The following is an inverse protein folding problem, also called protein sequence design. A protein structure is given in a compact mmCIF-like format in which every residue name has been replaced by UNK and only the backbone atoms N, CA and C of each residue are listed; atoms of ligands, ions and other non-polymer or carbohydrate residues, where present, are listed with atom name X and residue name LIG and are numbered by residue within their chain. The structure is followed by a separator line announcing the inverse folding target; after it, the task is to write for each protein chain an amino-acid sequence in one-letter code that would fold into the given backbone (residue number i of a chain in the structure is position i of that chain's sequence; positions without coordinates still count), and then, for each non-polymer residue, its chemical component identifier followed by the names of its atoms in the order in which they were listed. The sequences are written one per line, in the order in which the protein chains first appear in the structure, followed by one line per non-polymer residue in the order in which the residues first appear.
data_IF_406916676984
#
_entry.id   IF_406916676984
#
_cell.length_a   1.000
_cell.length_b   1.000
_cell.length_c   1.000
_cell.angle_alpha   90.00
_cell.angle_beta   90.00
_cell.angle_gamma   90.00
#
_symmetry.space_group_name_H-M   'P 1'
#
loop_
_entity.id
_entity.type
_entity.pdbx_description
1 polymer ?
#
# COMPACT_ATOMS: atom_id res chain seq x y z
N UNK A 1 -2.57 40.37 -16.09
CA UNK A 1 -2.55 38.55 -16.10
C UNK A 1 -2.72 37.98 -16.78
N UNK A 2 -2.07 37.00 -17.42
CA UNK A 2 -2.28 36.20 -18.65
C UNK A 2 -4.02 34.93 -18.26
N UNK A 3 -5.30 35.07 -18.90
CA UNK A 3 -6.37 34.18 -18.32
C UNK A 3 -5.84 32.91 -19.35
N UNK A 4 -5.49 31.93 -18.63
CA UNK A 4 -5.43 30.42 -19.04
C UNK A 4 -6.92 29.97 -19.10
N UNK A 5 -7.48 29.41 -20.37
CA UNK A 5 -8.81 28.62 -20.09
C UNK A 5 -8.24 27.32 -19.55
N UNK A 6 -9.70 26.53 -18.98
CA UNK A 6 -9.42 25.22 -18.19
C UNK A 6 -8.56 24.63 -19.12
N UNK A 7 -9.20 24.01 -20.71
CA UNK A 7 -8.14 23.38 -21.73
C UNK A 7 -6.55 23.40 -21.55
N UNK A 8 -6.05 24.67 -21.37
CA UNK A 8 -4.45 25.27 -21.29
C UNK A 8 -4.32 24.67 -20.20
N UNK A 9 -5.03 24.82 -19.22
CA UNK A 9 -4.72 24.75 -18.01
C UNK A 9 -4.37 22.88 -17.50
N UNK A 10 -5.33 22.33 -18.09
CA UNK A 10 -5.23 20.57 -18.17
C UNK A 10 -4.10 20.40 -19.16
N UNK A 11 -3.93 21.05 -19.88
CA UNK A 11 -2.55 20.22 -21.14
C UNK A 11 -1.38 20.44 -20.27
N UNK A 12 -1.00 21.57 -20.00
CA UNK A 12 -0.51 21.84 -18.43
C UNK A 12 0.13 20.82 -17.74
N UNK A 13 -1.07 20.55 -16.85
CA UNK A 13 -1.13 19.67 -15.92
C UNK A 13 -0.46 18.02 -16.47
N UNK A 14 -0.92 17.81 -17.20
CA UNK A 14 -0.59 16.64 -18.52
C UNK A 14 0.55 16.71 -18.09
N UNK A 15 1.73 17.65 -18.44
CA UNK A 15 3.00 17.83 -18.56
C UNK A 15 4.06 17.29 -17.03
N UNK A 16 4.43 15.88 -17.13
CA UNK A 16 4.77 15.44 -16.18
C UNK A 16 6.40 15.91 -15.65
N UNK A 17 6.82 15.55 -14.40
CA UNK A 17 8.03 16.05 -13.92
C UNK A 17 8.97 15.70 -14.88
N UNK A 18 9.16 14.57 -14.95
CA UNK A 18 10.68 13.56 -15.93
C UNK A 18 10.59 14.53 -17.23
N UNK A 19 9.58 14.39 -17.97
CA UNK A 19 9.83 14.96 -19.46
C UNK A 19 9.94 16.02 -18.75
N UNK A 20 9.35 17.30 -18.38
CA UNK A 20 9.58 18.33 -18.25
C UNK A 20 11.17 19.10 -18.06
N UNK A 21 11.93 18.06 -17.29
CA UNK A 21 13.27 17.88 -16.86
C UNK A 21 14.23 17.53 -18.10
N UNK A 22 13.77 16.28 -18.56
CA UNK A 22 14.74 16.10 -19.58
C UNK A 22 14.54 17.05 -20.73
N UNK A 23 13.96 18.16 -20.43
CA UNK A 23 13.79 19.26 -22.21
C UNK A 23 14.20 20.52 -21.41
N UNK A 24 13.72 20.88 -20.64
CA UNK A 24 14.86 22.42 -19.88
C UNK A 24 15.81 22.03 -19.20
N UNK A 25 16.31 20.78 -18.20
CA UNK A 25 17.70 20.99 -17.71
C UNK A 25 17.54 19.33 -16.96
N UNK A 26 18.30 18.63 -19.03
CA UNK A 26 18.38 17.25 -18.58
C UNK A 26 20.01 16.88 -17.68
N UNK A 27 20.64 17.81 -17.37
CA UNK A 27 21.43 17.78 -16.65
C UNK A 27 21.38 17.37 -15.33
N UNK A 28 20.21 17.83 -14.33
CA UNK A 28 19.81 17.88 -13.58
C UNK A 28 19.28 17.03 -12.65
N UNK A 29 18.79 15.86 -13.87
CA UNK A 29 18.19 14.98 -13.52
C UNK A 29 19.34 13.38 -13.53
N UNK A 30 19.14 12.93 -12.09
CA UNK A 30 20.36 11.66 -11.76
C UNK A 30 19.44 10.16 -12.15
N UNK A 31 19.79 9.63 -12.60
CA UNK A 31 19.08 7.60 -12.53
C UNK A 31 19.26 7.17 -10.85
N UNK A 32 18.58 6.89 -10.34
CA UNK A 32 18.73 6.08 -8.83
C UNK A 32 18.28 5.12 -8.97
N UNK A 33 17.85 4.11 -10.00
CA UNK A 33 16.79 3.31 -10.25
C UNK A 33 16.63 2.96 -11.95
N UNK A 34 15.68 1.95 -11.68
CA UNK A 34 15.37 1.35 -13.00
C UNK A 34 14.33 2.33 -14.10
N UNK A 35 13.81 3.25 -13.09
CA UNK A 35 12.47 4.23 -13.65
C UNK A 35 12.45 4.95 -12.89
N UNK A 36 13.86 5.32 -11.15
CA UNK A 36 12.93 6.32 -10.73
C UNK A 36 14.73 7.29 -10.85
N UNK A 37 14.30 8.37 -11.20
CA UNK A 37 15.00 9.67 -11.26
C UNK A 37 15.11 10.32 -9.86
N UNK A 38 16.07 11.37 -9.39
CA UNK A 38 15.83 12.32 -8.83
C UNK A 38 16.77 13.58 -9.39
N UNK A 39 16.82 14.61 -9.02
CA UNK A 39 17.33 15.73 -9.29
C UNK A 39 18.47 15.77 -8.15
N UNK A 40 19.75 16.74 -9.12
CA UNK A 40 20.94 16.56 -8.37
C UNK A 40 20.56 17.76 -7.02
N UNK A 41 20.50 18.69 -6.87
CA UNK A 41 19.65 19.68 -5.71
C UNK A 41 19.02 18.68 -4.80
N UNK A 42 17.85 17.56 -5.19
CA UNK A 42 17.55 17.13 -3.86
C UNK A 42 17.46 15.28 -4.30
N UNK A 43 18.47 14.69 -3.52
CA UNK A 43 18.24 13.41 -3.92
C UNK A 43 17.58 12.27 -2.97
N UNK A 44 16.79 13.17 -2.39
CA UNK A 44 15.62 12.47 -1.67
C UNK A 44 14.56 12.45 -2.44
N UNK A 45 14.27 13.66 -3.58
CA UNK A 45 12.98 13.95 -4.25
C UNK A 45 12.98 13.00 -5.43
N UNK A 46 12.28 11.70 -5.32
CA UNK A 46 12.42 10.67 -6.16
C UNK A 46 11.26 10.85 -7.24
N UNK A 47 11.49 11.03 -8.90
CA UNK A 47 10.32 11.26 -9.79
C UNK A 47 10.31 9.77 -10.11
N UNK A 48 9.13 9.35 -10.22
CA UNK A 48 8.70 7.63 -10.84
C UNK A 48 7.28 7.63 -11.57
N UNK A 49 7.39 7.03 -12.83
CA UNK A 49 5.88 6.49 -13.15
C UNK A 49 5.27 8.06 -13.54
N UNK A 50 5.82 8.91 -14.15
CA UNK A 50 4.83 10.48 -14.30
C UNK A 50 4.39 10.66 -12.75
N UNK A 51 4.68 10.54 -11.91
CA UNK A 51 4.71 10.98 -10.14
C UNK A 51 6.23 11.76 -9.61
N UNK A 52 6.28 12.37 -8.54
CA UNK A 52 6.92 12.80 -7.80
C UNK A 52 7.07 12.84 -6.71
N UNK A 53 7.96 12.75 -5.69
CA UNK A 53 8.14 12.98 -4.27
C UNK A 53 9.47 13.23 -3.78
N UNK A 54 9.02 14.05 -2.75
CA UNK A 54 9.94 14.83 -1.79
C UNK A 54 10.30 13.83 -0.13
N UNK A 55 10.58 12.86 -0.85
CA UNK A 55 10.71 12.22 0.74
C UNK A 55 11.03 12.63 1.79
N UNK A 56 12.21 13.81 1.80
CA UNK A 56 12.78 14.50 3.49
C UNK A 56 11.85 15.84 3.65
N UNK A 57 10.93 16.34 2.82
CA UNK A 57 10.39 17.21 2.71
C UNK A 57 8.76 16.94 3.50
N UNK A 58 8.05 15.28 2.55
CA UNK A 58 6.91 14.72 3.06
C UNK A 58 5.84 15.59 1.95
N UNK A 59 6.45 15.74 0.85
CA UNK A 59 5.06 15.95 -0.39
C UNK A 59 5.39 15.68 -1.76
N UNK A 60 4.44 15.50 -2.47
CA UNK A 60 5.11 15.38 -4.39
C UNK A 60 4.15 15.92 -5.24
N UNK A 61 3.63 15.41 -6.11
CA UNK A 61 2.61 16.19 -7.25
C UNK A 61 3.21 14.92 -8.64
N UNK A 62 1.95 14.95 -9.26
CA UNK A 62 1.70 14.40 -10.71
C UNK A 62 2.38 15.14 -11.92
N UNK A 63 2.69 16.38 -11.82
CA UNK A 63 2.58 17.39 -12.66
C UNK A 63 3.99 18.38 -12.36
N UNK A 64 4.88 18.71 -14.08
CA UNK A 64 5.18 19.54 -13.57
C UNK A 64 5.31 21.09 -13.35
N UNK A 65 3.88 21.31 -13.18
CA UNK A 65 3.37 22.74 -12.61
C UNK A 65 3.37 22.44 -11.20
N UNK A 66 3.22 21.42 -10.69
CA UNK A 66 3.22 21.03 -9.13
C UNK A 66 4.43 21.38 -8.61
N UNK A 67 5.36 20.56 -9.25
CA UNK A 67 6.81 20.70 -9.32
C UNK A 67 6.90 22.53 -8.98
N UNK A 68 6.81 23.19 -9.81
CA UNK A 68 7.23 24.69 -10.04
C UNK A 68 6.26 25.16 -9.05
N UNK A 69 5.38 24.89 -8.53
CA UNK A 69 4.26 25.66 -7.51
C UNK A 69 5.33 25.28 -5.85
N UNK A 70 5.56 24.06 -6.01
CA UNK A 70 5.65 23.49 -4.77
C UNK A 70 7.05 23.40 -4.64
N UNK A 71 8.27 23.37 -4.60
CA UNK A 71 9.63 23.23 -4.84
C UNK A 71 10.06 24.42 -5.55
N UNK A 72 9.63 25.06 -6.54
CA UNK A 72 10.46 26.18 -6.94
C UNK A 72 9.95 27.62 -6.33
N UNK A 73 8.26 27.50 -5.42
CA UNK A 73 8.09 28.49 -5.41
C UNK A 73 7.23 29.53 -6.17
N UNK A 74 6.96 29.14 -7.50
CA UNK A 74 6.58 29.87 -8.83
C UNK A 74 4.82 29.94 -8.52
N UNK A 75 3.93 31.28 -8.68
CA UNK A 75 2.84 31.41 -9.10
C UNK A 75 2.05 30.26 -9.91
N UNK A 76 0.99 29.83 -9.53
CA UNK A 76 0.20 29.26 -10.61
C UNK A 76 0.35 29.56 -11.92
N UNK A 77 0.19 30.77 -12.43
CA UNK A 77 0.00 31.05 -13.69
C UNK A 77 1.45 31.20 -14.13
N UNK A 78 2.29 31.52 -13.99
CA UNK A 78 3.58 31.19 -14.16
C UNK A 78 4.49 29.85 -14.59
N UNK A 79 3.82 28.97 -13.58
CA UNK A 79 4.03 27.86 -13.40
C UNK A 79 3.65 27.34 -14.69
N UNK A 80 2.23 27.54 -14.86
CA UNK A 80 1.65 27.13 -16.19
C UNK A 80 2.39 27.90 -17.62
N UNK A 81 2.63 28.97 -17.83
CA UNK A 81 3.57 29.99 -18.42
C UNK A 81 4.59 29.01 -18.45
N UNK A 82 5.19 28.40 -17.85
CA UNK A 82 6.88 28.01 -18.06
C UNK A 82 6.96 26.52 -18.75
N UNK A 83 5.56 25.73 -18.29
CA UNK A 83 5.63 24.58 -18.41
C UNK A 83 5.18 24.45 -20.31
N UNK A 84 4.07 25.35 -20.35
CA UNK A 84 3.52 25.47 -21.93
C UNK A 84 4.66 26.13 -23.07
N UNK A 85 5.48 26.97 -22.14
CA UNK A 85 6.91 27.84 -23.42
C UNK A 85 7.48 26.82 -23.70
N UNK A 86 8.25 25.78 -22.61
CA UNK A 86 9.34 24.49 -23.06
C UNK A 86 8.65 23.13 -23.60
N UNK A 87 7.52 23.06 -23.49
CA UNK A 87 7.04 22.37 -24.08
C UNK A 87 5.82 22.26 -25.49
N UNK A 88 6.20 22.53 -26.45
CA UNK A 88 6.14 22.97 -27.84
C UNK A 88 4.68 21.85 -27.93
N UNK A 89 3.73 22.10 -28.35
CA UNK A 89 2.32 21.53 -28.24
C UNK A 89 2.47 20.42 -29.11
N UNK A 90 2.92 19.25 -28.72
CA UNK A 90 2.76 18.39 -29.88
C UNK A 90 1.40 17.89 -29.69
N UNK A 91 0.75 17.47 -31.07
CA UNK A 91 0.01 17.08 -30.97
C UNK A 91 0.18 15.29 -30.19
N UNK A 92 -1.03 15.38 -29.22
CA UNK A 92 -0.74 14.36 -28.08
C UNK A 92 0.85 13.79 -28.26
N UNK A 93 1.32 13.39 -27.62
CA UNK A 93 2.67 12.62 -27.74
C UNK A 93 2.19 11.31 -27.25
N UNK A 94 2.11 10.22 -28.14
CA UNK A 94 1.30 8.76 -27.52
C UNK A 94 1.93 8.57 -26.64
N UNK A 95 1.48 8.65 -24.95
CA UNK A 95 1.28 7.93 -23.98
C UNK A 95 2.71 6.64 -24.17
N UNK A 96 3.85 6.59 -23.57
CA UNK A 96 4.76 5.69 -23.89
C UNK A 96 3.84 4.00 -23.44
N UNK A 97 4.16 3.94 -24.49
CA UNK A 97 3.56 1.92 -24.25
C UNK A 97 3.74 1.87 -23.20
N UNK A 98 2.63 1.22 -22.23
CA UNK A 98 2.69 0.63 -20.79
C UNK A 98 3.99 -0.60 -20.63
N UNK A 99 4.53 0.31 -20.46
CA UNK A 99 5.76 -0.74 -20.01
C UNK A 99 5.45 -2.41 -19.45
N UNK A 100 6.07 -3.09 -20.03
CA UNK A 100 5.88 -4.96 -20.24
C UNK A 100 5.36 -5.01 -18.44
N UNK A 101 4.50 -5.46 -18.04
CA UNK A 101 4.29 -5.74 -16.78
C UNK A 101 5.41 -6.57 -16.63
N UNK A 102 6.15 -5.92 -15.58
CA UNK A 102 7.29 -7.05 -14.96
C UNK A 102 6.92 -8.41 -14.32
N UNK A 103 7.59 -9.80 -14.39
CA UNK A 103 7.22 -11.00 -14.03
C UNK A 103 7.16 -10.70 -12.27
N UNK A 104 6.64 -11.08 -11.87
CA UNK A 104 7.17 -10.94 -10.18
C UNK A 104 7.97 -12.18 -9.93
N UNK A 105 8.74 -11.60 -9.02
CA UNK A 105 10.22 -11.93 -8.65
C UNK A 105 10.03 -12.53 -7.27
N UNK A 106 9.53 -13.51 -6.88
CA UNK A 106 9.34 -14.04 -5.45
C UNK A 106 11.11 -14.25 -4.98
N UNK A 107 11.27 -13.92 -4.07
CA UNK A 107 12.19 -14.48 -2.85
C UNK A 107 12.37 -16.15 -2.86
N UNK A 108 13.03 -17.00 -3.29
CA UNK A 108 13.63 -17.84 -2.81
C UNK A 108 13.19 -18.70 -1.28
N UNK A 109 12.69 -19.70 -1.52
CA UNK A 109 11.60 -20.10 -0.38
C UNK A 109 12.22 -21.15 0.73
N UNK A 110 13.21 -20.94 1.94
CA UNK A 110 13.95 -21.70 2.69
C UNK A 110 13.08 -22.92 2.77
N UNK A 111 14.13 -24.02 3.19
CA UNK A 111 13.58 -25.14 3.67
C UNK A 111 12.56 -25.46 5.01
N UNK A 112 13.22 -23.79 5.63
CA UNK A 112 12.17 -24.14 7.30
C UNK A 112 11.36 -22.58 6.93
N UNK A 113 10.55 -22.29 7.76
CA UNK A 113 10.11 -21.11 8.66
C UNK A 113 10.09 -21.06 10.04
N UNK A 114 11.40 -21.81 10.44
CA UNK A 114 11.27 -21.48 12.06
C UNK A 114 11.23 -19.72 12.33
N UNK A 115 12.28 -19.20 11.79
CA UNK A 115 12.58 -17.84 12.03
C UNK A 115 11.22 -16.76 12.23
N UNK A 116 10.75 -17.13 10.92
CA UNK A 116 9.11 -16.39 10.35
C UNK A 116 7.93 -16.84 11.92
N UNK A 117 7.60 -18.52 11.82
CA UNK A 117 7.35 -18.63 13.22
C UNK A 117 7.46 -17.86 14.35
N UNK A 118 8.95 -18.17 14.42
CA UNK A 118 8.85 -17.10 16.09
C UNK A 118 8.87 -15.72 16.33
N UNK A 119 8.74 -14.86 14.72
CA UNK A 119 8.98 -13.59 14.66
C UNK A 119 7.37 -13.08 15.12
N UNK A 120 6.33 -14.11 14.26
CA UNK A 120 5.34 -14.08 14.17
C UNK A 120 4.72 -14.13 15.83
N UNK A 121 5.04 -15.39 16.59
CA UNK A 121 4.47 -15.14 17.79
C UNK A 121 5.30 -14.40 18.73
N UNK A 122 5.69 -14.09 18.31
CA UNK A 122 6.77 -12.44 19.33
C UNK A 122 5.33 -11.08 18.95
N UNK A 123 4.97 -11.40 18.06
CA UNK A 123 3.74 -10.44 17.77
C UNK A 123 2.70 -11.05 18.03
N UNK A 124 1.97 -11.47 18.86
CA UNK A 124 0.71 -12.21 19.48
C UNK A 124 0.44 -12.96 18.78
N UNK A 125 0.96 -13.61 17.50
CA UNK A 125 0.07 -13.89 16.38
C UNK A 125 -0.54 -15.69 16.70
N UNK A 126 -1.66 -15.92 16.66
CA UNK A 126 -1.68 -17.19 17.16
C UNK A 126 -1.27 -18.48 16.26
N UNK A 127 -0.64 -19.67 17.08
CA UNK A 127 0.23 -20.85 15.88
C UNK A 127 -0.80 -21.69 14.93
N UNK A 128 -2.36 -21.67 15.43
CA UNK A 128 -3.33 -21.99 14.21
C UNK A 128 -3.40 -21.36 13.01
N UNK A 129 -3.41 -20.03 13.12
CA UNK A 129 -3.05 -18.96 11.96
C UNK A 129 -2.20 -18.99 11.11
N UNK A 130 -0.97 -19.04 12.12
CA UNK A 130 0.41 -19.14 11.33
C UNK A 130 0.45 -20.39 10.32
N UNK A 131 0.05 -21.37 11.54
CA UNK A 131 0.22 -22.96 10.68
C UNK A 131 -1.05 -22.52 9.41
N UNK A 132 -2.02 -22.23 9.23
CA UNK A 132 -2.81 -22.11 8.47
C UNK A 132 -2.59 -21.19 7.19
N UNK A 133 -1.17 -20.03 7.47
CA UNK A 133 -0.91 -19.33 6.10
C UNK A 133 0.57 -20.19 5.48
N UNK A 134 1.06 -20.92 6.56
CA UNK A 134 2.24 -21.94 5.83
C UNK A 134 1.77 -23.10 4.81
N UNK A 135 0.66 -23.58 5.33
CA UNK A 135 -0.09 -24.89 4.82
C UNK A 135 -0.57 -24.40 3.25
N UNK A 136 -1.38 -23.54 3.91
CA UNK A 136 -1.47 -22.83 2.43
C UNK A 136 -0.96 -21.67 1.42
N UNK A 137 0.54 -22.10 1.52
CA UNK A 137 1.38 -21.38 0.95
C UNK A 137 1.97 -20.05 0.31
N UNK A 138 0.55 -19.33 1.16
CA UNK A 138 0.65 -17.75 1.01
C UNK A 138 1.43 -16.92 2.12
N UNK A 139 2.17 -17.80 3.16
CA UNK A 139 3.24 -17.66 3.83
C UNK A 139 4.70 -18.54 4.19
N UNK A 140 5.89 -17.86 3.64
CA UNK A 140 7.36 -18.88 4.10
C UNK A 140 8.16 -17.86 4.59
N UNK A 141 9.75 -18.45 4.60
CA UNK A 141 10.65 -17.83 5.31
C UNK A 141 11.91 -17.93 3.66
N UNK A 142 12.04 -16.63 3.26
CA UNK A 142 12.79 -16.36 2.52
C UNK A 142 14.04 -16.92 2.67
N UNK A 143 15.14 -17.34 2.33
CA UNK A 143 16.51 -18.01 1.90
C UNK A 143 17.20 -16.59 2.43
N UNK A 144 17.53 -15.76 1.73
CA UNK A 144 17.75 -14.61 1.62
C UNK A 144 17.10 -13.87 2.93
N UNK A 145 18.09 -13.03 3.67
CA UNK A 145 17.48 -12.30 5.03
C UNK A 145 16.76 -12.66 5.75
N UNK A 146 16.19 -14.16 5.53
CA UNK A 146 15.22 -14.75 6.68
C UNK A 146 13.95 -13.42 6.46
N UNK A 147 13.44 -13.48 5.49
CA UNK A 147 12.24 -12.45 5.80
C UNK A 147 10.81 -13.19 5.17
N UNK A 148 9.77 -12.67 6.51
CA UNK A 148 8.77 -12.90 6.28
C UNK A 148 8.03 -12.61 5.21
N UNK A 149 7.48 -13.59 3.86
CA UNK A 149 7.28 -13.13 2.92
C UNK A 149 5.30 -13.81 2.46
N UNK A 150 4.60 -13.16 2.61
CA UNK A 150 3.36 -12.90 2.10
C UNK A 150 2.89 -12.61 0.64
N UNK A 151 2.13 -13.76 -0.11
CA UNK A 151 2.33 -14.21 -0.97
C UNK A 151 0.09 -13.87 -1.34
N UNK A 152 0.25 -13.39 -2.81
CA UNK A 152 -0.83 -13.24 -3.10
C UNK A 152 -1.12 -14.06 -4.55
N UNK A 153 -1.99 -14.50 -4.95
CA UNK A 153 -2.35 -15.51 -6.26
C UNK A 153 -3.31 -14.89 -6.61
N UNK A 154 -3.42 -15.03 -8.01
CA UNK A 154 -4.88 -15.01 -8.70
C UNK A 154 -5.55 -16.64 -8.86
N UNK A 155 -6.91 -16.21 -9.29
CA UNK A 155 -7.67 -17.36 -9.67
C UNK A 155 -6.83 -18.34 -9.98
N UNK A 156 -5.91 -18.29 -10.59
CA UNK A 156 -5.48 -19.74 -11.03
C UNK A 156 -4.18 -19.84 -10.23
N UNK A 157 -3.92 -19.89 -9.08
CA UNK A 157 -3.15 -19.98 -8.16
C UNK A 157 -1.68 -19.75 -8.60
N UNK A 158 -1.56 -18.60 -9.71
CA UNK A 158 -0.27 -18.00 -10.11
C UNK A 158 0.06 -17.23 -8.71
N UNK A 159 0.96 -17.00 -8.47
CA UNK A 159 1.84 -15.44 -7.63
C UNK A 159 1.54 -14.75 -8.30
N UNK A 160 1.23 -13.41 -7.93
CA UNK A 160 1.10 -12.16 -8.36
C UNK A 160 1.56 -11.13 -7.53
N UNK A 161 1.72 -10.98 -5.90
CA UNK A 161 2.15 -10.49 -4.95
C UNK A 161 2.93 -11.18 -4.08
N UNK A 162 3.94 -10.46 -3.62
CA UNK A 162 4.44 -10.53 -2.54
C UNK A 162 5.07 -9.63 -1.41
N UNK A 163 4.51 -9.47 -0.28
CA UNK A 163 5.37 -8.33 0.43
C UNK A 163 5.94 -9.30 1.72
N UNK A 164 7.47 -8.55 1.94
CA UNK A 164 8.27 -8.90 2.47
C UNK A 164 8.13 -8.31 4.12
N UNK A 165 8.66 -8.72 5.03
CA UNK A 165 8.68 -8.24 6.31
C UNK A 165 10.17 -9.00 6.98
N UNK A 166 11.18 -8.15 7.35
CA UNK A 166 12.28 -8.61 7.95
C UNK A 166 11.61 -8.89 9.50
N UNK A 167 12.33 -10.21 9.86
CA UNK A 167 12.26 -11.08 10.98
C UNK A 167 13.47 -10.04 12.08
N UNK A 168 14.02 -9.23 11.70
CA UNK A 168 14.90 -8.81 12.92
C UNK A 168 15.19 -7.29 12.44
N UNK A 169 15.21 -6.95 11.00
CA UNK A 169 15.10 -5.22 11.29
C UNK A 169 13.59 -4.61 11.10
N UNK A 170 13.38 -3.23 10.84
CA UNK A 170 12.39 -2.57 10.16
C UNK A 170 12.68 -2.47 9.04
N UNK A 171 13.05 -3.46 8.17
CA UNK A 171 12.64 -3.49 6.51
C UNK A 171 11.14 -4.24 6.34
N UNK A 172 10.73 -3.10 5.65
CA UNK A 172 9.56 -3.97 4.67
C UNK A 172 8.91 -3.84 3.57
N UNK A 173 8.52 -4.43 2.46
CA UNK A 173 8.70 -3.75 1.00
C UNK A 173 7.81 -4.95 0.57
N UNK A 174 7.25 -4.76 -0.85
CA UNK A 174 6.90 -5.96 -1.69
C UNK A 174 8.59 -6.20 -2.85
N UNK A 175 8.15 -7.69 -3.33
CA UNK A 175 9.04 -8.11 -4.47
C UNK A 175 8.95 -7.24 -5.47
N UNK A 176 9.32 -7.01 -6.43
CA UNK A 176 9.72 -6.94 -7.59
C UNK A 176 8.76 -7.29 -8.54
N UNK A 177 7.87 -6.14 -9.33
CA UNK A 177 6.67 -6.78 -10.18
C UNK A 177 5.83 -7.28 -9.59
N UNK A 178 5.55 -7.17 -8.31
CA UNK A 178 3.94 -7.34 -7.18
C UNK A 178 2.45 -6.39 -7.77
N UNK A 179 2.07 -7.13 -8.13
CA UNK A 179 0.30 -6.37 -8.45
C UNK A 179 -0.20 -6.47 -7.42
N UNK A 180 -0.71 -5.48 -7.03
CA UNK A 180 -1.62 -4.91 -5.51
C UNK A 180 -2.99 -5.07 -5.75
N UNK A 181 -3.52 -5.52 -6.97
CA UNK A 181 -4.67 -5.99 -7.29
C UNK A 181 -4.87 -7.66 -6.67
N UNK A 182 -3.86 -8.58 -6.18
CA UNK A 182 -3.89 -9.55 -5.90
C UNK A 182 -2.96 -9.30 -4.47
N UNK A 183 -3.24 -8.21 -3.57
CA UNK A 183 -2.51 -8.16 -2.81
C UNK A 183 -3.20 -9.36 -0.98
N UNK A 184 -2.39 -9.65 -0.45
CA UNK A 184 -2.40 -10.54 0.45
C UNK A 184 -3.67 -10.33 1.32
N UNK A 185 -4.19 -12.07 1.54
CA UNK A 185 -5.50 -11.80 1.74
C UNK A 185 -5.56 -13.44 2.69
N UNK A 186 -6.76 -13.56 3.24
CA UNK A 186 -6.69 -14.93 4.36
C UNK A 186 -8.20 -15.32 4.48
N UNK A 187 -8.70 -16.43 4.51
CA UNK A 187 -10.13 -17.07 4.63
C UNK A 187 -10.57 -16.23 3.38
N UNK A 188 -10.48 -16.57 2.13
CA UNK A 188 -11.02 -16.13 1.24
C UNK A 188 -12.60 -16.89 0.38
N UNK A 189 -13.36 -16.82 1.39
CA UNK A 189 -15.03 -17.51 0.95
C UNK A 189 -15.70 -16.66 -0.02
N UNK A 190 -15.70 -17.31 -1.13
CA UNK A 190 -17.01 -16.27 -1.75
C UNK A 190 -18.05 -16.53 -1.71
N UNK A 191 -18.68 -17.05 -0.25
CA UNK A 191 -19.93 -17.06 0.52
C UNK A 191 -19.57 -15.73 1.86
N UNK A 192 -18.49 -15.97 1.86
CA UNK A 192 -18.42 -14.75 3.26
C UNK A 192 -19.05 -13.16 2.77
N UNK A 193 -20.00 -12.90 3.92
CA UNK A 193 -20.30 -11.35 3.91
C UNK A 193 -19.85 -10.67 4.36
N UNK A 194 -18.79 -10.80 5.03
CA UNK A 194 -18.07 -9.59 5.71
C UNK A 194 -16.64 -9.72 5.45
N UNK A 195 -16.35 -8.52 4.96
CA UNK A 195 -14.71 -8.34 4.89
C UNK A 195 -13.94 -7.28 5.77
N UNK A 196 -13.31 -7.47 6.60
CA UNK A 196 -12.13 -6.93 7.01
C UNK A 196 -10.76 -6.76 6.39
N UNK A 197 -10.94 -5.22 6.42
CA UNK A 197 -9.81 -4.34 5.66
C UNK A 197 -8.65 -3.45 7.04
N UNK A 198 -7.51 -4.36 6.03
CA UNK A 198 -6.11 -3.53 7.34
C UNK A 198 -5.24 -3.07 5.91
N UNK A 199 -3.98 -2.52 6.91
CA UNK A 199 -2.83 -1.32 5.98
C UNK A 199 -1.74 -2.88 5.24
N UNK A 200 -1.61 -3.37 6.48
CA UNK A 200 -0.87 -4.64 6.47
C UNK A 200 -1.30 -6.08 6.82
N UNK A 201 0.08 -6.94 6.78
CA UNK A 201 -0.73 -8.45 6.83
C UNK A 201 -0.41 -8.82 8.01
N UNK A 202 0.36 -8.16 9.00
CA UNK A 202 0.70 -8.43 10.37
C UNK A 202 -0.19 -8.32 10.89
N UNK A 203 -1.32 -6.80 10.57
CA UNK A 203 -2.45 -6.22 11.13
C UNK A 203 -3.45 -7.49 10.86
N UNK A 204 -3.79 -7.72 9.44
CA UNK A 204 -5.05 -8.54 9.62
C UNK A 204 -4.68 -10.11 10.15
N UNK A 205 -3.29 -10.57 10.25
CA UNK A 205 -3.34 -11.81 11.15
C UNK A 205 -3.41 -11.79 12.83
N UNK A 206 -3.69 -10.31 12.95
CA UNK A 206 -3.42 -9.94 14.44
C UNK A 206 -5.20 -10.26 14.83
N UNK A 207 -5.89 -9.45 14.40
CA UNK A 207 -7.28 -9.48 13.82
C UNK A 207 -8.02 -11.52 14.24
N UNK A 208 -7.36 -11.98 12.93
CA UNK A 208 -7.81 -13.39 13.37
C UNK A 208 -7.25 -14.28 14.32
N UNK A 209 -6.36 -13.82 14.51
CA UNK A 209 -5.01 -14.63 15.93
C UNK A 209 -6.51 -14.08 17.00
N UNK A 210 -6.65 -12.57 16.86
CA UNK A 210 -7.77 -12.70 18.34
C UNK A 210 -8.85 -13.29 18.15
N UNK A 211 -9.46 -13.19 17.00
CA UNK A 211 -10.75 -14.08 17.03
C UNK A 211 -10.78 -15.48 17.60
N UNK A 212 -9.90 -16.20 16.84
CA UNK A 212 -9.31 -17.88 17.22
C UNK A 212 -9.44 -17.45 18.89
N UNK A 213 -8.34 -16.87 19.30
CA UNK A 213 -8.10 -16.88 20.94
C UNK A 213 -9.37 -16.67 22.09
N UNK A 214 -10.65 -15.75 21.41
CA UNK A 214 -12.11 -15.25 21.97
C UNK A 214 -12.98 -16.48 21.49
N UNK A 215 -12.71 -18.09 20.55
CA UNK A 215 -13.13 -18.69 20.31
C UNK A 215 -14.24 -18.79 19.29
N UNK A 216 -14.33 -17.43 18.45
CA UNK A 216 -15.05 -17.38 17.43
C UNK A 216 -14.50 -17.76 16.19
N UNK A 217 -15.14 -18.41 15.25
CA UNK A 217 -14.24 -19.30 13.56
C UNK A 217 -14.01 -17.87 12.89
N UNK A 218 -12.73 -17.56 13.07
CA UNK A 218 -12.10 -16.83 12.11
C UNK A 218 -11.69 -16.92 10.70
N UNK A 219 -12.60 -18.61 10.56
CA UNK A 219 -12.81 -18.26 8.98
C UNK A 219 -13.78 -17.85 8.42
N UNK A 220 -14.61 -17.95 8.71
CA UNK A 220 -16.23 -17.43 8.08
C UNK A 220 -16.02 -15.73 7.27
N UNK A 221 -15.19 -14.78 8.03
CA UNK A 221 -15.31 -13.68 7.37
C UNK A 221 -14.06 -13.95 6.27
N UNK A 222 -13.88 -12.99 5.45
CA UNK A 222 -12.47 -12.13 4.33
C UNK A 222 -11.88 -11.44 5.15
N UNK A 223 -10.59 -11.52 4.85
CA UNK A 223 -9.17 -10.33 4.99
C UNK A 223 -8.71 -10.20 4.05
N UNK A 224 -8.22 -8.86 4.23
CA UNK A 224 -7.58 -8.30 3.05
C UNK A 224 -6.82 -7.08 3.49
N UNK A 225 -5.30 -7.43 3.05
CA UNK A 225 -4.25 -6.23 3.39
C UNK A 225 -4.43 -5.26 1.84
N UNK A 226 -4.13 -3.93 2.71
CA UNK A 226 -4.06 -3.11 1.61
C UNK A 226 -2.77 -3.01 1.01
N UNK A 227 -1.42 -3.81 1.45
CA UNK A 227 -0.46 -3.12 1.20
C UNK A 227 0.38 -1.67 1.67
N UNK A 228 -0.01 -1.20 2.34
CA UNK A 228 -0.40 -0.08 2.75
C UNK A 228 -1.45 1.00 2.16
N UNK A 229 -1.14 2.16 2.95
CA UNK A 229 -1.67 3.14 2.39
C UNK A 229 -0.70 4.66 2.22
N UNK A 230 -0.86 5.44 1.12
CA UNK A 230 0.27 6.61 1.12
C UNK A 230 -0.14 7.45 2.39
N UNK A 231 1.00 8.35 2.17
CA UNK A 231 0.96 9.10 3.44
C UNK A 231 -0.38 10.62 3.14
N UNK A 232 -1.16 10.47 2.42
CA UNK A 232 -2.14 11.75 2.03
C UNK A 232 -3.66 10.17 1.85
N UNK A 233 -3.63 9.31 2.20
CA UNK A 233 -4.59 8.24 2.16
C UNK A 233 -4.81 8.25 0.92
N UNK A 234 -6.04 7.93 0.64
CA UNK A 234 -6.74 7.11 -0.60
C UNK A 234 -6.93 8.78 -1.33
N UNK A 235 -6.60 8.98 -2.10
CA UNK A 235 -6.84 10.07 -3.32
C UNK A 235 -7.70 10.21 -4.31
N UNK A 236 -7.54 8.89 -4.89
CA UNK A 236 -8.49 8.46 -6.30
C UNK A 236 -8.78 7.06 -6.62
N UNK A 237 -9.72 6.49 -6.39
CA UNK A 237 -10.73 5.35 -6.84
C UNK A 237 -9.87 4.24 -5.60
N UNK A 238 -10.81 3.46 -5.68
CA UNK A 238 -11.02 2.26 -4.71
C UNK A 238 -9.03 1.21 -5.17
N UNK A 239 -8.52 1.04 -4.08
CA UNK A 239 -7.24 0.14 -3.66
C UNK A 239 -7.78 -0.99 -4.83
N UNK A 240 -6.40 -1.30 -6.08
CA UNK A 240 -6.53 -2.29 -6.64
C UNK A 240 -6.96 -3.26 -6.30
N UNK A 241 -6.67 -3.71 -5.13
CA UNK A 241 -6.78 -5.27 -4.37
C UNK A 241 -7.75 -5.13 -3.87
N UNK A 242 -9.02 -4.45 -3.46
CA UNK A 242 -10.15 -4.05 -2.59
C UNK A 242 -10.90 -3.78 -4.32
N UNK A 243 -10.89 -3.27 -4.90
CA UNK A 243 -11.97 -3.26 -5.68
C UNK A 243 -11.93 -4.51 -6.51
N UNK A 244 -10.43 -5.39 -6.87
CA UNK A 244 -11.32 -6.63 -7.75
C UNK A 244 -11.25 -7.41 -6.76
N UNK A 245 -11.54 -7.63 -5.39
CA UNK A 245 -11.72 -8.39 -4.55
C UNK A 245 -13.13 -8.46 -4.35
N UNK A 246 -13.97 -7.17 -4.04
CA UNK A 246 -15.24 -6.57 -4.29
C UNK A 246 -15.83 -7.24 -5.52
N UNK A 247 -15.35 -7.32 -6.65
CA UNK A 247 -16.01 -8.09 -8.01
C UNK A 247 -16.15 -9.50 -7.71
N UNK A 248 -14.97 -10.04 -7.17
CA UNK A 248 -14.86 -11.45 -6.86
C UNK A 248 -15.45 -11.93 -5.73
N UNK A 249 -16.42 -11.41 -5.05
CA UNK A 249 -17.26 -11.72 -3.69
C UNK A 249 -18.24 -11.07 -3.84
N UNK A 250 -19.06 -10.92 -4.73
CA UNK A 250 -20.54 -10.58 -4.90
C UNK A 250 -22.02 -10.41 -3.71
N UNK A 251 -20.75 -11.29 -2.23
CA UNK A 251 -21.44 -11.81 -1.24
C UNK A 251 -21.50 -10.91 -0.03
N UNK A 252 -20.62 -10.31 -0.46
CA UNK A 252 -19.99 -8.91 0.57
C UNK A 252 -21.13 -8.17 0.78
N UNK A 253 -21.17 -7.92 1.87
CA UNK A 253 -22.46 -6.88 2.65
C UNK A 253 -21.54 -5.91 3.38
N UNK A 254 -20.85 -6.11 4.57
CA UNK A 254 -20.42 -5.38 5.46
C UNK A 254 -18.94 -5.73 5.18
N UNK A 255 -18.40 -4.02 5.50
CA UNK A 255 -17.07 -3.74 5.13
C UNK A 255 -16.69 -3.24 6.20
N UNK A 256 -15.13 -3.81 7.04
CA UNK A 256 -14.74 -3.18 8.46
C UNK A 256 -13.44 -2.77 8.29
N UNK A 257 -13.19 -1.53 8.36
CA UNK A 257 -11.92 -0.59 8.08
C UNK A 257 -10.77 -0.89 9.63
N UNK A 258 -10.20 -1.63 9.77
CA UNK A 258 -9.31 -1.80 11.25
C UNK A 258 -7.79 -0.95 10.33
N UNK A 259 -8.17 0.42 9.64
CA UNK A 259 -6.76 1.06 9.42
C UNK A 259 -5.98 1.49 10.24
N UNK A 260 -4.80 1.83 10.16
CA UNK A 260 -4.01 2.47 11.50
C UNK A 260 -4.39 3.84 12.00
N UNK A 261 -4.90 4.41 13.44
CA UNK A 261 -5.33 4.82 14.25
C UNK A 261 -4.27 6.10 13.80
N UNK A 262 -2.96 6.29 12.90
CA UNK A 262 -2.40 7.67 12.78
C UNK A 262 -3.57 8.25 11.64
N UNK A 263 -2.61 9.54 10.99
CA UNK A 263 -3.34 10.61 10.22
C UNK A 263 -3.48 9.85 8.59
N UNK A 264 -2.82 9.40 8.11
CA UNK A 264 -3.31 8.64 6.96
C UNK A 264 -4.18 7.40 6.89
N UNK A 265 -4.36 6.83 7.83
CA UNK A 265 -5.35 5.69 8.16
C UNK A 265 -6.35 6.15 8.32
N UNK A 266 -6.47 7.29 9.42
CA UNK A 266 -7.92 7.71 9.16
C UNK A 266 -8.81 8.79 7.99
N UNK A 267 -7.44 9.38 7.18
CA UNK A 267 -8.34 9.79 6.17
C UNK A 267 -8.12 8.96 5.13
N UNK A 268 -7.54 7.77 5.00
CA UNK A 268 -7.98 6.24 4.40
C UNK A 268 -9.49 5.78 4.28
N UNK A 269 -9.67 5.57 6.26
CA UNK A 269 -11.17 5.09 6.28
C UNK A 269 -11.99 5.89 5.39
N UNK A 270 -12.14 7.63 6.07
CA UNK A 270 -13.19 8.31 5.77
C UNK A 270 -13.24 8.47 3.69
N UNK A 271 -11.83 8.07 3.23
CA UNK A 271 -12.12 8.41 1.52
C UNK A 271 -12.82 6.54 1.11
N UNK A 272 -12.27 5.74 1.98
CA UNK A 272 -13.39 4.46 1.71
C UNK A 272 -14.82 4.38 2.08
N UNK A 273 -14.87 5.02 3.22
CA UNK A 273 -16.88 5.11 3.46
C UNK A 273 -17.59 5.89 2.79
N UNK A 274 -16.54 7.24 1.93
CA UNK A 274 -17.20 7.53 1.37
C UNK A 274 -17.44 6.94 0.05
N UNK A 275 -16.35 6.01 -0.36
CA UNK A 275 -16.86 5.54 -1.77
C UNK A 275 -17.80 4.31 -1.88
N UNK A 276 -17.93 3.56 -0.48
CA UNK A 276 -18.54 2.42 -0.31
C UNK A 276 -20.01 2.57 0.19
N UNK A 277 -20.38 3.47 1.12
CA UNK A 277 -21.44 3.29 1.73
C UNK A 277 -22.58 3.81 0.92
N UNK A 278 -23.04 3.61 -0.43
CA UNK A 278 -23.68 3.63 -1.38
C UNK A 278 -24.40 1.91 -1.01
N UNK A 279 -23.50 1.16 -0.95
CA UNK A 279 -23.47 -0.32 -1.79
C UNK A 279 -23.24 -1.00 -0.35
N UNK A 280 -22.49 -0.80 0.12
CA UNK A 280 -22.21 -1.76 1.90
C UNK A 280 -22.04 -1.15 3.01
N UNK A 281 -22.46 -1.30 4.32
CA UNK A 281 -22.22 -0.81 5.46
C UNK A 281 -20.65 -1.54 5.75
N UNK A 282 -20.30 0.06 5.84
CA UNK A 282 -19.06 0.75 6.68
C UNK A 282 -18.98 0.29 7.79
N UNK A 283 -18.28 -0.28 8.71
CA UNK A 283 -18.03 -0.23 9.93
C UNK A 283 -16.43 -0.01 10.28
N UNK A 284 -16.22 1.73 10.41
CA UNK A 284 -14.77 2.01 10.93
C UNK A 284 -14.26 2.00 12.09
N UNK A 285 -13.51 0.68 12.68
CA UNK A 285 -13.03 -0.16 13.87
C UNK A 285 -11.62 0.32 13.95
N UNK A 286 -11.15 1.18 13.98
CA UNK A 286 -9.56 1.34 14.70
C UNK A 286 -9.50 0.34 15.70
N UNK A 287 -8.28 0.22 15.75
CA UNK A 287 -7.28 -0.26 17.00
C UNK A 287 -8.21 0.28 18.16
N UNK A 288 -8.67 0.03 19.19
CA UNK A 288 -8.89 0.20 20.55
C UNK A 288 -7.83 0.92 21.38
N UNK A 289 -6.89 0.91 20.91
CA UNK A 289 -5.29 1.20 21.77
C UNK A 289 -4.04 1.09 20.98
N UNK A 290 -3.30 1.67 20.91
CA UNK A 290 -1.98 1.69 20.22
C UNK A 290 -2.52 2.08 18.86
N UNK A 291 -1.04 1.72 18.21
CA UNK A 291 -1.10 2.37 16.22
C UNK A 291 -1.97 1.56 15.60
N UNK A 292 -1.56 0.15 14.89
CA UNK A 292 -2.49 -0.72 14.75
C UNK A 292 -2.77 -2.09 15.30
N UNK A 293 -3.50 -2.59 14.22
CA UNK A 293 -4.40 -3.86 15.03
C UNK A 293 -3.35 -4.71 15.89
N UNK A 294 -2.58 -4.83 15.26
CA UNK A 294 -0.92 -5.46 16.17
C UNK A 294 -0.67 -5.50 17.20
N UNK A 295 -0.10 -4.20 17.27
CA UNK A 295 0.18 -3.44 18.28
C UNK A 295 -1.28 -3.23 19.36
N UNK A 296 -2.43 -2.87 19.19
CA UNK A 296 -3.84 -3.61 20.31
C UNK A 296 -3.36 -5.10 20.62
N UNK A 297 -3.43 -5.56 20.40
CA UNK A 297 -2.92 -7.30 20.41
C UNK A 297 -2.07 -7.36 21.22
N UNK A 298 -0.69 -6.87 20.75
CA UNK A 298 0.49 -7.17 21.39
C UNK A 298 0.18 -6.57 22.93
N UNK A 299 -0.45 -4.88 23.22
CA UNK A 299 -0.65 -5.00 24.56
C UNK A 299 -1.56 -5.32 25.23
N UNK A 300 -2.73 -5.70 24.43
CA UNK A 300 -3.43 -6.58 25.12
C UNK A 300 -3.35 -7.71 26.14
N UNK A 301 -2.56 -8.65 25.13
CA UNK A 301 -1.48 -10.00 26.17
C UNK A 301 -0.97 -9.33 26.71
N UNK A 302 -0.33 -8.24 27.14
CA UNK A 302 0.54 -7.31 28.25
C UNK A 302 -0.20 -7.68 29.41
N UNK A 303 -1.20 -6.93 29.45
CA UNK A 303 -2.26 -6.33 30.27
C UNK A 303 -3.03 -7.54 31.13
N UNK A 304 -3.57 -8.70 30.17
CA UNK A 304 -4.00 -10.00 30.61
C UNK A 304 -2.98 -11.18 31.33
N UNK A 305 -1.35 -10.60 30.89
CA UNK A 305 -0.22 -11.34 32.08
C UNK A 305 -0.09 -10.79 33.31
N UNK A 306 0.11 -9.48 33.17
CA UNK A 306 0.11 -8.78 34.71
C UNK A 306 -1.62 -9.03 35.58
N UNK A 307 -2.57 -8.89 34.93
CA UNK A 307 -3.45 -9.05 35.62
C UNK A 307 -3.48 -10.67 36.24
N UNK A 308 -2.80 -11.58 35.29
CA UNK A 308 -2.52 -13.25 36.18
C UNK A 308 -1.75 -13.25 37.14
N UNK A 309 -0.39 -12.41 37.13
CA UNK A 309 0.62 -12.23 38.25
C UNK A 309 0.28 -11.66 39.26
N UNK A 310 -0.70 -10.35 39.33
CA UNK A 310 -0.92 -10.03 40.14
C UNK A 310 -2.48 -10.90 41.11
N UNK A 311 -2.93 -11.90 40.41
CA UNK A 311 -3.86 -12.77 41.34
C UNK A 311 -2.98 -13.80 41.71
N UNK A 312 -1.69 -14.76 40.83
CA UNK A 312 -1.18 -15.31 42.06
C UNK A 312 -0.19 -14.84 43.24
#
# INVERSE_FOLDING_TARGET
MPYYTKETIDKARDVDLLSYLQLKDPGSLVRTGYDTYCTREHDSLKINNGKWFWFSRGFGGVSAVDYLMKVQGMKFTDAVAAVLEEVPVPAAMPKPPPLPKRELKLPEKNKTTRRVEKYLKSRCIHPAVIRYCIDSGILYESVKYHNAVFVGYDNMHKAKYAMLRSTYASFKGEAAGSDKSWSFRIADDPEATDLHIFEAAIDLLSLASYYKESGQDWLRCSYLSLGGVSQYGIQSGLPKGLDRFLIAHPMIKTIHLHLDSDAPGRNASKALEKMLSDKYLILDEPPPIGKDMNEYVVLKHRIELEKEDYER
#
